data_IF_688821096231
#
_entry.id   IF_688821096231
#
_cell.length_a   1.000
_cell.length_b   1.000
_cell.length_c   1.000
_cell.angle_alpha   90.00
_cell.angle_beta   90.00
_cell.angle_gamma   90.00
#
_symmetry.space_group_name_H-M   'P 1'
#
loop_
_entity.id
_entity.type
_entity.pdbx_description
1 polymer ?
#
# COMPACT_ATOMS: atom_id res chain seq x y z
N UNK A 1 55.01 -58.62 30.90
CA UNK A 1 53.89 -57.81 30.92
C UNK A 1 53.83 -57.12 29.63
N UNK A 2 52.40 -57.58 29.18
CA UNK A 2 52.05 -56.49 27.95
C UNK A 2 51.25 -55.35 28.15
N UNK A 3 51.53 -54.45 28.06
CA UNK A 3 50.78 -52.87 27.54
C UNK A 3 50.04 -53.24 26.82
N UNK A 4 48.80 -52.97 26.90
CA UNK A 4 47.87 -52.35 25.69
C UNK A 4 47.47 -51.12 25.66
N UNK A 5 47.56 -50.87 24.59
CA UNK A 5 47.45 -48.98 24.45
C UNK A 5 45.74 -49.05 23.63
N UNK A 6 44.85 -48.71 24.41
CA UNK A 6 43.10 -48.64 23.63
C UNK A 6 43.75 -47.36 22.81
N UNK A 7 43.73 -46.90 21.45
CA UNK A 7 43.26 -45.81 21.07
C UNK A 7 42.24 -45.50 20.85
N UNK A 8 41.67 -44.35 21.34
CA UNK A 8 40.18 -43.46 21.41
C UNK A 8 40.05 -43.11 20.04
N UNK A 9 39.26 -43.40 19.23
CA UNK A 9 39.10 -42.60 17.67
C UNK A 9 37.86 -41.89 18.14
N UNK A 10 37.92 -40.18 18.09
CA UNK A 10 37.05 -39.62 18.49
C UNK A 10 36.16 -39.21 17.09
N UNK A 11 34.86 -39.85 16.54
CA UNK A 11 34.39 -39.30 15.52
C UNK A 11 33.95 -37.86 15.70
N UNK A 12 34.45 -37.17 15.37
CA UNK A 12 33.99 -35.12 15.23
C UNK A 12 32.54 -35.42 14.44
N UNK A 13 31.50 -35.85 14.89
CA UNK A 13 29.82 -35.43 14.34
C UNK A 13 29.82 -33.92 14.15
N UNK A 14 30.30 -33.77 12.88
CA UNK A 14 29.96 -32.37 12.17
C UNK A 14 28.22 -32.90 12.17
N UNK A 15 27.69 -32.13 12.83
CA UNK A 15 26.64 -30.93 13.46
C UNK A 15 26.07 -30.44 12.02
N UNK A 16 25.79 -30.52 10.94
CA UNK A 16 25.49 -29.10 10.09
C UNK A 16 24.71 -28.52 10.86
N UNK A 17 25.41 -26.96 10.88
CA UNK A 17 24.02 -25.77 10.92
C UNK A 17 23.70 -25.42 9.90
N UNK A 18 22.56 -25.81 9.34
CA UNK A 18 21.55 -25.22 8.47
C UNK A 18 21.69 -23.83 8.88
N UNK A 19 22.15 -22.84 8.44
CA UNK A 19 21.48 -21.49 8.26
C UNK A 19 20.01 -21.51 8.15
N UNK A 20 19.47 -20.65 9.14
CA UNK A 20 18.66 -20.33 9.45
C UNK A 20 17.94 -19.09 8.17
N UNK A 21 17.03 -19.85 7.37
CA UNK A 21 16.35 -19.64 6.48
C UNK A 21 15.85 -17.91 6.72
N UNK A 22 17.18 -17.01 6.12
CA UNK A 22 16.51 -15.68 6.14
C UNK A 22 15.10 -14.99 6.05
N UNK A 23 14.25 -15.29 6.94
CA UNK A 23 12.84 -14.54 6.58
C UNK A 23 12.93 -13.10 6.04
N UNK A 24 12.12 -12.81 5.33
CA UNK A 24 12.20 -11.78 3.84
C UNK A 24 11.04 -11.24 5.02
N UNK A 25 11.76 -9.46 5.66
CA UNK A 25 10.70 -8.97 6.46
C UNK A 25 10.49 -7.60 5.89
N UNK A 26 9.85 -6.82 6.09
CA UNK A 26 9.70 -5.39 6.45
C UNK A 26 11.49 -4.86 5.99
N UNK A 27 11.81 -5.08 6.87
CA UNK A 27 13.41 -4.37 6.75
C UNK A 27 14.46 -4.81 5.40
N UNK A 28 14.44 -5.85 4.93
CA UNK A 28 14.69 -6.95 4.00
C UNK A 28 14.22 -5.66 2.65
N UNK A 29 12.77 -5.83 2.38
CA UNK A 29 12.31 -5.27 0.94
C UNK A 29 12.71 -3.48 1.33
N UNK A 30 12.15 -3.34 2.61
CA UNK A 30 12.67 -1.57 2.33
C UNK A 30 14.47 -1.70 2.18
N UNK A 31 15.35 -2.06 2.62
CA UNK A 31 16.37 -1.83 2.15
C UNK A 31 16.87 -1.48 1.27
N UNK A 32 15.95 -2.37 -0.10
CA UNK A 32 15.83 -3.03 -1.48
C UNK A 32 15.34 -1.76 -1.89
N UNK A 33 14.46 -0.91 -1.35
CA UNK A 33 13.42 0.04 -2.26
C UNK A 33 12.19 -0.62 -2.75
N UNK A 34 12.02 -2.08 -2.77
CA UNK A 34 11.10 -2.46 -3.45
C UNK A 34 9.41 -2.61 -3.11
N UNK A 35 9.60 -1.50 -1.84
CA UNK A 35 7.90 -1.71 -1.29
C UNK A 35 8.38 -0.10 -0.51
N UNK A 36 7.23 0.47 -0.53
CA UNK A 36 7.33 1.84 0.00
C UNK A 36 6.60 1.89 1.35
N UNK A 37 6.09 1.84 2.68
CA UNK A 37 5.62 1.84 3.69
C UNK A 37 5.09 2.96 3.89
N UNK A 38 6.19 3.73 4.28
CA UNK A 38 5.54 5.10 4.76
C UNK A 38 7.30 6.29 4.31
N UNK A 39 7.19 7.24 4.27
CA UNK A 39 8.25 8.38 4.00
C UNK A 39 8.33 8.98 5.33
N UNK A 40 9.34 8.98 5.95
CA UNK A 40 9.30 9.84 6.76
C UNK A 40 10.01 10.82 6.48
N UNK A 41 9.86 12.36 7.30
CA UNK A 41 10.49 13.52 7.19
C UNK A 41 9.63 14.14 8.03
N UNK A 42 10.50 15.69 7.86
CA UNK A 42 10.05 16.69 9.08
C UNK A 42 8.94 17.58 8.71
N UNK A 43 8.64 17.39 6.81
CA UNK A 43 7.29 18.36 7.13
C UNK A 43 5.72 17.33 7.22
N UNK A 44 5.04 18.03 7.93
CA UNK A 44 3.44 17.21 8.41
C UNK A 44 2.63 17.37 7.18
N UNK A 45 3.73 16.19 6.14
CA UNK A 45 2.67 15.55 5.46
C UNK A 45 2.42 13.92 5.40
N UNK A 46 0.95 13.89 5.21
CA UNK A 46 0.46 12.59 5.08
C UNK A 46 -0.22 12.27 3.69
N UNK A 47 -0.18 10.93 3.49
CA UNK A 47 -1.09 10.15 2.28
C UNK A 47 -1.98 9.79 2.79
N UNK A 48 -3.68 10.13 2.56
CA UNK A 48 -4.52 9.15 2.44
C UNK A 48 -4.35 8.42 1.42
N UNK A 49 -5.01 6.90 1.38
CA UNK A 49 -4.92 6.05 0.46
C UNK A 49 -6.30 5.42 0.37
N UNK A 50 -7.10 4.61 -0.94
CA UNK A 50 -8.18 3.97 -0.84
C UNK A 50 -8.26 2.76 -1.41
N UNK A 51 -8.32 1.69 -1.24
CA UNK A 51 -8.24 0.31 -1.31
C UNK A 51 -9.88 0.01 -2.22
N UNK A 52 -9.90 -0.20 -3.36
CA UNK A 52 -11.40 -1.45 -3.73
C UNK A 52 -11.77 -0.65 -5.05
N UNK A 53 -11.62 1.05 -4.57
CA UNK A 53 -12.84 1.60 -5.41
C UNK A 53 -12.58 1.25 -7.32
N UNK A 54 -13.26 1.99 -7.89
CA UNK A 54 -14.00 2.96 -7.84
C UNK A 54 -15.52 2.90 -7.56
N UNK A 55 -16.17 3.18 -6.89
CA UNK A 55 -17.50 2.62 -6.52
C UNK A 55 -18.36 4.00 -6.36
N UNK A 56 -18.86 4.76 -7.27
CA UNK A 56 -19.79 5.58 -6.80
C UNK A 56 -20.38 6.26 -6.04
N UNK A 57 -21.56 5.35 -5.28
CA UNK A 57 -22.16 5.89 -3.58
C UNK A 57 -20.90 6.27 -3.08
N UNK A 58 -19.50 5.57 -3.18
CA UNK A 58 -18.71 5.80 -1.35
C UNK A 58 -17.44 6.62 -2.08
N UNK A 59 -17.06 6.50 -3.57
CA UNK A 59 -15.59 7.11 -3.90
C UNK A 59 -16.79 8.81 -3.88
N UNK A 60 -17.82 9.07 -4.60
CA UNK A 60 -17.99 10.31 -5.39
C UNK A 60 -18.30 11.32 -3.81
N UNK A 61 -18.72 10.72 -2.55
CA UNK A 61 -18.57 11.38 -1.40
C UNK A 61 -17.03 11.68 -0.89
N UNK A 62 -16.20 10.73 -0.95
CA UNK A 62 -14.95 11.22 -0.54
C UNK A 62 -14.68 12.34 -0.82
N UNK A 63 -14.26 12.22 -2.36
CA UNK A 63 -13.66 13.23 -3.32
C UNK A 63 -14.59 14.33 -2.83
N UNK A 64 -15.93 14.35 -2.62
CA UNK A 64 -16.37 15.65 -2.03
C UNK A 64 -16.02 16.29 -0.92
N UNK A 65 -15.69 15.27 0.17
CA UNK A 65 -14.75 15.87 1.13
C UNK A 65 -13.56 16.24 1.08
N UNK A 66 -12.32 15.41 0.06
CA UNK A 66 -11.57 16.01 0.04
C UNK A 66 -11.24 17.32 -0.89
N UNK A 67 -11.74 17.53 -1.70
CA UNK A 67 -12.11 18.76 -1.92
C UNK A 67 -12.45 19.95 -1.14
N UNK A 68 -13.60 19.79 -0.38
CA UNK A 68 -13.89 20.71 0.83
C UNK A 68 -12.73 20.78 1.90
N UNK A 69 -11.68 19.91 2.32
CA UNK A 69 -10.41 20.26 2.80
C UNK A 69 -9.58 20.12 2.25
N UNK A 70 -9.33 20.66 0.61
CA UNK A 70 -8.32 21.10 -0.32
C UNK A 70 -6.94 19.49 -0.05
N UNK A 71 -7.68 18.74 0.55
CA UNK A 71 -6.53 17.50 0.50
C UNK A 71 -6.72 16.71 -0.82
N UNK A 72 -5.52 16.18 -1.06
CA UNK A 72 -5.04 15.24 -2.17
C UNK A 72 -5.04 13.74 -1.54
N UNK A 73 -5.22 12.72 -2.13
CA UNK A 73 -5.28 11.44 -2.11
C UNK A 73 -4.92 10.16 -3.17
N UNK A 74 -4.44 9.08 -2.87
CA UNK A 74 -4.07 7.88 -3.65
C UNK A 74 -5.44 7.16 -4.06
N UNK A 75 -5.57 6.87 -4.86
CA UNK A 75 -6.41 5.86 -4.98
C UNK A 75 -5.91 4.59 -5.78
N UNK A 76 -6.12 3.47 -5.06
CA UNK A 76 -5.19 2.11 -5.62
C UNK A 76 -7.02 1.20 -6.23
N UNK A 77 -7.01 1.54 -7.27
CA UNK A 77 -8.48 1.10 -7.99
C UNK A 77 -8.20 -0.16 -8.68
N UNK A 78 -9.15 -1.47 -8.49
CA UNK A 78 -9.65 -2.49 -9.58
C UNK A 78 -10.05 -2.11 -10.43
N UNK A 79 -9.24 -3.13 -11.99
CA UNK A 79 -9.64 -2.61 -13.03
C UNK A 79 -10.93 -2.87 -13.89
N UNK A 80 -11.64 -4.06 -13.20
CA UNK A 80 -12.99 -3.77 -14.13
C UNK A 80 -13.93 -2.99 -13.26
N UNK A 81 -13.88 -2.12 -12.25
CA UNK A 81 -14.52 -1.10 -11.81
C UNK A 81 -14.36 -0.01 -12.36
N UNK A 82 -12.86 0.11 -12.81
CA UNK A 82 -12.29 1.51 -13.41
C UNK A 82 -13.38 0.82 -15.19
N UNK A 83 -13.18 -0.06 -15.65
CA UNK A 83 -13.79 -0.02 -16.58
C UNK A 83 -15.93 0.01 -16.72
N UNK A 84 -16.46 -0.31 -15.72
CA UNK A 84 -17.59 0.14 -15.13
C UNK A 84 -18.12 1.55 -14.56
N UNK A 85 -16.90 2.24 -14.15
CA UNK A 85 -17.22 3.37 -13.47
C UNK A 85 -16.30 4.19 -13.99
N UNK A 86 -15.59 4.64 -15.13
CA UNK A 86 -14.89 5.39 -15.74
C UNK A 86 -14.91 6.92 -15.54
N UNK A 87 -15.78 7.60 -15.40
CA UNK A 87 -16.26 8.51 -15.33
C UNK A 87 -15.68 8.95 -13.35
N UNK A 88 -15.89 8.35 -12.77
CA UNK A 88 -15.37 8.25 -11.12
C UNK A 88 -13.87 8.85 -11.28
N UNK A 89 -12.96 7.89 -12.40
CA UNK A 89 -11.51 7.92 -12.54
C UNK A 89 -11.30 9.24 -13.04
N UNK A 90 -12.32 9.81 -13.88
CA UNK A 90 -11.82 10.94 -14.67
C UNK A 90 -11.71 12.27 -13.49
N UNK A 91 -13.35 12.11 -12.73
CA UNK A 91 -13.37 12.88 -11.71
C UNK A 91 -11.82 12.69 -10.19
N UNK A 92 -11.43 11.89 -10.36
CA UNK A 92 -9.95 11.95 -9.37
C UNK A 92 -9.15 12.34 -9.95
N UNK A 93 -8.71 12.22 -11.51
CA UNK A 93 -7.77 12.69 -12.00
C UNK A 93 -8.24 14.28 -11.99
N UNK A 94 -8.97 14.87 -12.50
CA UNK A 94 -9.30 16.25 -12.74
C UNK A 94 -9.56 17.13 -11.39
N UNK A 95 -9.41 16.58 -10.31
CA UNK A 95 -9.58 17.03 -9.02
C UNK A 95 -8.21 16.85 -8.71
N UNK A 96 -7.26 16.38 -9.31
CA UNK A 96 -5.91 16.23 -8.47
C UNK A 96 -5.26 14.90 -7.68
N UNK A 97 -6.08 14.27 -7.77
CA UNK A 97 -5.78 13.26 -6.99
C UNK A 97 -5.11 11.92 -7.92
N UNK A 98 -4.11 10.94 -6.91
CA UNK A 98 -3.57 10.20 -7.71
C UNK A 98 -3.78 8.71 -8.27
N UNK A 99 -4.09 8.13 -9.10
CA UNK A 99 -4.73 6.90 -9.21
C UNK A 99 -3.97 5.61 -9.56
N UNK A 100 -4.04 4.99 -9.15
CA UNK A 100 -2.93 3.68 -9.04
C UNK A 100 -3.32 2.07 -9.24
N UNK A 101 -2.66 1.12 -9.45
CA UNK A 101 -3.26 -0.28 -9.53
C UNK A 101 -3.40 -0.90 -8.32
N UNK A 102 -4.46 -1.68 -8.23
CA UNK A 102 -5.14 -2.51 -7.52
C UNK A 102 -5.40 -3.85 -8.02
N UNK A 103 -4.57 -4.37 -8.87
CA UNK A 103 -4.94 -5.53 -9.96
C UNK A 103 -6.81 -5.70 -10.38
N UNK A 104 -7.08 -6.65 -11.30
CA UNK A 104 -8.25 -6.28 -11.84
C UNK A 104 -9.40 -6.94 -11.41
N UNK A 105 -9.03 -7.89 -10.76
CA UNK A 105 -10.31 -9.10 -10.02
C UNK A 105 -10.41 -8.84 -8.69
N UNK A 106 -9.20 -7.89 -8.11
CA UNK A 106 -9.06 -8.31 -6.50
C UNK A 106 -8.67 -9.47 -5.98
N UNK A 107 -7.93 -10.31 -6.71
CA UNK A 107 -7.60 -11.60 -6.36
C UNK A 107 -6.60 -11.55 -5.47
N UNK A 108 -6.36 -12.63 -4.22
CA UNK A 108 -5.55 -13.03 -3.45
C UNK A 108 -4.14 -13.80 -4.43
N UNK A 109 -2.98 -13.00 -4.54
CA UNK A 109 -2.39 -13.91 -5.93
C UNK A 109 -0.78 -14.20 -5.28
N UNK A 110 -0.68 -14.25 -4.05
CA UNK A 110 0.46 -14.74 -3.74
C UNK A 110 0.79 -16.28 -4.30
N UNK A 111 -0.24 -17.28 -4.55
CA UNK A 111 -0.10 -18.55 -5.10
C UNK A 111 -0.45 -18.78 -6.47
N UNK A 112 -0.44 -18.02 -7.20
CA UNK A 112 -0.85 -17.93 -8.76
C UNK A 112 0.06 -17.15 -9.24
N UNK A 113 0.21 -18.11 -10.98
CA UNK A 113 0.92 -18.14 -11.63
C UNK A 113 1.87 -17.03 -11.83
N UNK A 114 3.19 -16.95 -12.51
CA UNK A 114 3.54 -15.78 -12.76
C UNK A 114 2.56 -14.71 -14.11
N UNK A 115 2.15 -15.72 -14.84
CA UNK A 115 1.00 -15.31 -16.07
C UNK A 115 -0.05 -14.72 -15.46
N UNK A 116 -0.73 -15.44 -14.61
CA UNK A 116 -1.92 -14.74 -14.14
C UNK A 116 -1.43 -13.53 -12.93
N UNK A 117 -0.63 -13.29 -12.25
CA UNK A 117 0.02 -12.12 -11.23
C UNK A 117 0.15 -10.72 -12.83
N UNK A 118 0.81 -11.35 -13.58
CA UNK A 118 1.05 -10.31 -14.76
C UNK A 118 -0.13 -9.63 -15.27
N UNK A 119 -0.96 -10.84 -15.99
CA UNK A 119 -2.56 -10.60 -16.60
C UNK A 119 -2.93 -9.51 -15.70
N UNK A 120 -3.14 -10.02 -14.19
CA UNK A 120 -3.91 -9.12 -13.14
C UNK A 120 -3.19 -7.26 -13.23
N UNK A 121 -2.18 -7.13 -13.24
CA UNK A 121 -2.04 -6.15 -13.22
C UNK A 121 -1.65 -5.12 -14.59
N UNK A 122 -1.39 -6.03 -15.77
CA UNK A 122 -1.36 -5.58 -17.04
C UNK A 122 -2.86 -5.38 -17.54
N UNK A 123 -4.43 -5.69 -16.94
CA UNK A 123 -5.38 -5.39 -17.33
C UNK A 123 -5.93 -4.23 -16.97
N UNK A 124 -5.33 -3.88 -15.84
CA UNK A 124 -5.38 -3.06 -14.73
C UNK A 124 -4.91 -1.82 -15.52
N UNK A 125 -3.84 -1.80 -15.83
CA UNK A 125 -2.75 -1.10 -16.63
C UNK A 125 -3.61 -0.57 -17.79
N UNK A 126 -4.06 -1.54 -18.50
CA UNK A 126 -4.99 -1.04 -20.12
C UNK A 126 -6.08 -0.65 -19.53
N UNK A 127 -6.89 -0.52 -18.65
CA UNK A 127 -7.88 0.12 -18.45
C UNK A 127 -8.01 1.42 -17.75
N UNK A 128 -6.94 1.38 -16.89
CA UNK A 128 -6.44 3.10 -16.39
C UNK A 128 -6.15 3.79 -17.55
N UNK A 129 -5.00 3.42 -18.56
CA UNK A 129 -4.54 4.08 -19.87
C UNK A 129 -5.49 4.27 -21.03
N UNK A 130 -6.72 3.58 -20.99
CA UNK A 130 -7.63 3.90 -21.50
C UNK A 130 -8.93 4.79 -21.11
N UNK A 131 -8.86 5.12 -19.96
CA UNK A 131 -9.54 6.57 -19.52
C UNK A 131 -8.60 7.71 -19.27
N UNK A 132 -7.42 7.24 -18.64
CA UNK A 132 -6.51 8.45 -18.56
C UNK A 132 -5.66 9.35 -19.09
N UNK A 133 -5.42 8.36 -20.26
CA UNK A 133 -4.36 8.54 -20.56
C UNK A 133 -3.09 8.54 -21.06
N UNK A 134 -2.97 7.89 -19.53
CA UNK A 134 -1.36 7.49 -18.54
C UNK A 134 -1.34 6.71 -18.02
N UNK A 135 -0.08 5.71 -17.89
CA UNK A 135 0.10 4.93 -17.33
C UNK A 135 0.44 5.02 -15.68
N UNK A 136 0.07 4.39 -14.73
CA UNK A 136 -0.19 4.09 -13.30
C UNK A 136 1.47 3.75 -13.26
N UNK A 137 1.81 4.95 -12.13
CA UNK A 137 3.18 4.55 -11.42
C UNK A 137 3.49 3.58 -10.26
N UNK A 138 1.94 3.35 -9.43
CA UNK A 138 2.13 2.96 -8.22
C UNK A 138 1.21 1.57 -8.41
N UNK A 139 1.39 0.55 -7.90
CA UNK A 139 0.29 -0.88 -7.67
C UNK A 139 0.79 -0.87 -6.09
N UNK A 140 -0.33 -1.53 -5.98
CA UNK A 140 -0.64 -1.77 -4.11
C UNK A 140 -1.09 -3.51 -4.47
N UNK A 141 -0.94 -4.59 -3.88
CA UNK A 141 -1.11 -5.63 -3.52
C UNK A 141 -2.84 -5.53 -2.95
N UNK A 142 -3.47 -6.33 -3.59
CA UNK A 142 -4.73 -7.04 -2.80
C UNK A 142 -4.30 -7.71 -1.64
N UNK A 143 -4.48 -7.24 -0.03
CA UNK A 143 -4.58 -7.33 1.06
C UNK A 143 -3.37 -7.18 1.69
N UNK A 144 -2.21 -6.71 0.69
CA UNK A 144 -0.71 -6.43 1.32
C UNK A 144 -0.30 -7.99 1.08
N UNK A 145 -0.98 -8.49 0.09
CA UNK A 145 -0.11 -9.85 0.37
C UNK A 145 0.62 -9.94 -0.85
N UNK A 146 2.10 -10.10 -0.81
CA UNK A 146 3.60 -10.02 -1.76
C UNK A 146 4.03 -11.24 -1.60
N UNK A 147 4.98 -11.53 -3.07
CA UNK A 147 6.04 -12.51 -3.20
C UNK A 147 7.10 -11.80 -4.04
N UNK A 148 8.00 -12.30 -3.94
CA UNK A 148 9.09 -11.80 -4.94
C UNK A 148 8.65 -12.20 -6.56
N UNK A 149 8.18 -13.10 -6.79
CA UNK A 149 7.51 -13.34 -8.59
C UNK A 149 6.82 -11.56 -8.32
N UNK A 150 5.23 -11.31 -7.71
CA UNK A 150 4.93 -10.15 -7.90
C UNK A 150 5.78 -9.02 -7.81
N UNK A 151 6.55 -9.16 -7.11
CA UNK A 151 7.42 -7.70 -6.54
C UNK A 151 8.38 -6.96 -8.10
N UNK A 152 8.83 -8.46 -8.48
CA UNK A 152 9.68 -8.62 -9.96
C UNK A 152 8.96 -8.47 -10.51
N UNK A 153 7.68 -8.66 -10.79
CA UNK A 153 6.71 -8.13 -12.33
C UNK A 153 5.85 -7.10 -11.77
N UNK A 154 5.77 -6.04 -10.53
CA UNK A 154 5.65 -5.11 -10.54
C UNK A 154 6.69 -4.00 -10.98
N UNK A 155 7.81 -4.05 -10.61
CA UNK A 155 9.20 -3.92 -11.08
C UNK A 155 9.54 -3.26 -12.36
N UNK A 156 9.48 -4.66 -13.17
CA UNK A 156 9.61 -5.23 -14.46
C UNK A 156 9.04 -4.02 -15.15
N UNK A 157 7.42 -3.69 -14.86
CA UNK A 157 6.64 -2.51 -15.08
C UNK A 157 6.72 -1.46 -14.85
N UNK A 158 7.75 -1.21 -14.10
CA UNK A 158 7.97 0.24 -14.11
C UNK A 158 6.80 0.46 -12.61
N UNK A 159 6.30 -0.40 -11.99
CA UNK A 159 5.64 0.60 -10.82
C UNK A 159 6.80 0.30 -9.29
N UNK A 160 6.51 1.03 -8.83
CA UNK A 160 6.49 1.39 -7.25
C UNK A 160 5.32 0.53 -6.88
N UNK A 161 6.04 -0.59 -5.69
CA UNK A 161 4.77 -0.81 -4.56
C UNK A 161 4.90 -0.10 -3.58
N UNK A 162 3.28 0.01 -3.20
CA UNK A 162 3.23 0.77 -1.70
C UNK A 162 2.14 -0.04 -1.56
N UNK A 163 2.30 -0.13 0.23
CA UNK A 163 1.84 -0.64 1.30
C UNK A 163 1.69 0.54 2.12
N UNK A 164 1.13 0.49 3.72
CA UNK A 164 0.94 1.67 4.17
C UNK A 164 1.80 1.02 5.41
N UNK A 165 1.56 2.85 6.63
CA UNK A 165 2.31 2.80 7.86
C UNK A 165 2.06 1.27 8.52
N UNK A 166 2.78 0.79 9.03
CA UNK A 166 2.28 -0.54 10.33
C UNK A 166 0.80 0.06 10.70
N UNK A 167 1.07 1.02 11.50
CA UNK A 167 0.28 1.48 12.36
C UNK A 167 -1.30 2.17 12.16
N UNK A 168 -1.14 2.60 10.71
CA UNK A 168 -2.27 3.11 9.88
C UNK A 168 -3.14 2.27 9.22
N UNK A 169 -3.37 0.97 9.38
CA UNK A 169 -4.28 0.04 8.80
C UNK A 169 -5.33 0.32 9.96
N UNK A 170 -6.86 0.68 9.36
CA UNK A 170 -7.91 1.88 9.91
C UNK A 170 -8.66 0.56 9.93
N UNK A 171 -8.91 -0.84 9.43
CA UNK A 171 -9.38 -2.12 9.42
C UNK A 171 -10.85 -1.52 9.01
N UNK A 172 -10.90 -0.27 8.35
CA UNK A 172 -12.24 -0.12 7.92
C UNK A 172 -13.32 -0.64 7.15
N UNK A 173 -12.41 -1.88 6.34
CA UNK A 173 -13.08 -3.20 5.65
C UNK A 173 -13.92 -3.80 6.53
N UNK A 174 -13.68 -3.63 7.87
CA UNK A 174 -14.74 -4.77 9.10
C UNK A 174 -15.30 -4.02 9.46
N UNK A 175 -15.71 -3.14 9.12
CA UNK A 175 -16.94 -1.95 9.59
C UNK A 175 -17.00 -2.23 10.62
N UNK A 176 -15.73 -1.67 11.56
CA UNK A 176 -15.47 -1.76 13.60
C UNK A 176 -16.20 -0.71 13.85
N UNK A 177 -16.64 0.44 13.23
CA UNK A 177 -17.30 1.69 13.43
C UNK A 177 -16.86 3.39 13.44
N UNK A 178 -17.61 4.03 13.14
CA UNK A 178 -16.73 5.23 12.51
C UNK A 178 -15.61 5.66 13.33
N UNK A 179 -15.77 5.79 14.96
CA UNK A 179 -14.98 6.09 15.86
C UNK A 179 -14.13 5.20 15.86
N UNK A 180 -14.07 4.31 15.74
CA UNK A 180 -12.51 3.27 15.78
C UNK A 180 -11.58 3.71 14.51
N UNK A 181 -12.12 3.97 13.42
CA UNK A 181 -11.38 4.46 12.40
C UNK A 181 -10.94 5.77 12.70
N UNK A 182 -11.29 6.83 13.02
CA UNK A 182 -11.00 8.00 13.85
C UNK A 182 -9.97 7.96 14.62
N UNK A 183 -10.24 7.10 15.57
CA UNK A 183 -9.25 7.33 16.63
C UNK A 183 -7.64 6.17 16.11
N UNK A 184 -8.01 5.53 14.89
CA UNK A 184 -6.90 4.86 14.79
C UNK A 184 -5.97 5.54 13.88
N UNK A 185 -6.86 6.67 13.10
CA UNK A 185 -5.88 7.35 12.25
C UNK A 185 -5.34 8.62 13.20
N UNK A 186 -6.39 9.03 14.15
CA UNK A 186 -5.72 10.57 14.79
C UNK A 186 -4.77 10.17 15.92
N UNK A 187 -5.24 9.34 16.46
CA UNK A 187 -4.18 8.71 17.94
C UNK A 187 -2.58 8.29 17.19
N UNK A 188 -2.70 8.19 16.04
CA UNK A 188 -1.48 7.45 15.12
C UNK A 188 -0.72 8.34 14.25
N UNK A 189 -1.44 9.47 13.94
CA UNK A 189 -0.75 10.08 13.05
C UNK A 189 0.44 10.98 12.88
N UNK A 190 1.34 10.63 12.03
CA UNK A 190 2.70 11.06 11.76
C UNK A 190 3.03 11.38 10.61
N UNK A 191 3.95 12.60 11.27
CA UNK A 191 4.72 12.81 9.45
C UNK A 191 5.37 11.97 8.49
N UNK A 192 4.66 11.93 7.27
CA UNK A 192 5.18 10.52 6.31
C UNK A 192 4.62 9.36 5.95
N UNK A 193 3.18 9.42 6.98
CA UNK A 193 2.68 8.39 7.28
C UNK A 193 1.66 7.90 5.44
N UNK A 194 1.57 6.95 5.63
CA UNK A 194 0.59 6.61 4.48
C UNK A 194 -0.66 5.40 5.16
N UNK A 195 -1.72 5.94 5.01
CA UNK A 195 -3.00 5.61 5.63
C UNK A 195 -3.75 5.03 4.62
N UNK A 196 -4.03 3.54 5.46
CA UNK A 196 -4.40 2.37 4.53
C UNK A 196 -6.50 2.68 4.87
N UNK A 197 -7.25 3.15 4.08
CA UNK A 197 -8.70 3.19 3.71
C UNK A 197 -8.98 2.44 2.26
N UNK A 198 -10.70 2.41 2.44
CA UNK A 198 -11.27 1.68 1.44
C UNK A 198 -12.37 2.82 1.11
N UNK A 199 -12.27 3.05 -0.12
CA UNK A 199 -13.39 3.95 -1.19
C UNK A 199 -14.39 3.07 -1.73
N UNK A 200 -14.58 1.15 -1.29
CA UNK A 200 -15.57 0.71 -1.61
C UNK A 200 -15.33 -0.38 -0.35
N UNK A 201 -16.63 -0.63 0.28
CA UNK A 201 -16.59 -1.47 1.34
C UNK A 201 -18.14 -2.42 1.41
N UNK A 202 -18.50 -3.40 0.76
CA UNK A 202 -20.11 -3.50 0.62
C UNK A 202 -20.91 -3.13 2.05
N UNK A 203 -22.02 -2.57 2.22
CA UNK A 203 -23.46 -2.43 2.28
C UNK A 203 -22.00 -0.89 3.91
N UNK A 204 -21.09 -0.50 3.88
CA UNK A 204 -20.74 0.33 4.85
C UNK A 204 -19.91 1.16 4.22
N UNK A 205 -20.57 2.36 5.22
CA UNK A 205 -20.12 4.07 4.58
C UNK A 205 -19.28 4.58 5.48
N UNK A 206 -18.82 3.87 6.96
CA UNK A 206 -18.05 4.42 7.23
C UNK A 206 -16.77 4.94 7.52
N UNK A 207 -16.18 4.91 6.34
CA UNK A 207 -14.89 5.20 5.86
C UNK A 207 -15.36 6.90 5.26
N UNK A 208 -16.45 7.26 4.80
CA UNK A 208 -17.20 8.31 4.34
C UNK A 208 -17.70 9.40 5.91
N UNK A 209 -18.37 8.68 6.72
CA UNK A 209 -18.48 9.10 8.03
C UNK A 209 -17.13 9.91 8.50
N UNK A 210 -16.01 8.69 8.82
CA UNK A 210 -14.72 9.31 9.48
C UNK A 210 -14.29 9.83 8.65
N UNK A 211 -14.17 10.30 7.72
CA UNK A 211 -13.32 11.73 7.12
C UNK A 211 -14.08 12.58 7.52
N UNK A 212 -15.49 12.67 7.66
CA UNK A 212 -15.72 14.20 7.72
C UNK A 212 -15.50 14.43 9.27
N UNK A 213 -14.67 13.57 10.06
CA UNK A 213 -14.04 13.89 11.06
C UNK A 213 -12.52 13.54 11.36
N UNK A 214 -12.25 13.20 10.62
CA UNK A 214 -10.44 13.24 10.04
C UNK A 214 -10.07 14.13 9.11
N UNK A 215 -10.81 14.54 8.40
CA UNK A 215 -10.15 15.75 7.50
C UNK A 215 -9.66 17.22 7.96
N UNK A 216 -10.79 17.39 9.12
CA UNK A 216 -10.85 18.66 9.61
C UNK A 216 -9.84 18.51 10.36
N UNK A 217 -9.93 17.78 11.45
CA UNK A 217 -9.04 17.33 12.50
C UNK A 217 -7.38 17.46 12.01
N UNK A 218 -6.79 16.84 10.90
CA UNK A 218 -5.38 16.72 10.35
C UNK A 218 -4.97 17.60 9.52
N UNK A 219 -6.26 18.64 8.97
CA UNK A 219 -6.13 20.13 9.19
C UNK A 219 -5.56 21.33 9.48
N UNK A 220 -6.37 21.18 10.94
CA UNK A 220 -6.52 21.99 12.42
C UNK A 220 -4.83 21.32 12.91
N UNK A 221 -4.38 20.28 12.49
CA UNK A 221 -3.03 19.57 13.43
C UNK A 221 -1.79 20.26 12.56
N UNK A 222 -2.22 20.92 11.09
CA UNK A 222 -1.18 21.42 10.20
C UNK A 222 -0.93 20.26 9.33
N UNK A 223 -1.36 19.10 9.08
CA UNK A 223 -0.96 18.72 8.30
C UNK A 223 -1.84 18.73 6.79
N UNK A 224 -0.91 18.85 5.96
CA UNK A 224 -0.95 18.73 4.86
C UNK A 224 -1.29 17.18 4.20
N UNK A 225 -2.62 17.01 3.38
CA UNK A 225 -2.99 15.97 2.95
C UNK A 225 -2.69 15.89 1.27
N UNK A 226 -1.67 14.86 1.16
CA UNK A 226 -1.04 14.80 -0.31
C UNK A 226 -1.66 13.49 -0.51
N UNK A 227 -0.70 13.33 -2.27
CA UNK A 227 -0.53 11.85 -2.82
C UNK A 227 0.65 10.97 -2.69
N UNK A 228 0.62 10.10 -2.65
CA UNK A 228 1.65 9.16 -2.05
C UNK A 228 2.87 9.53 -3.00
N UNK A 229 3.02 10.11 -4.12
CA UNK A 229 4.09 10.10 -5.20
C UNK A 229 4.36 11.81 -4.65
N UNK A 230 3.36 12.58 -4.72
CA UNK A 230 4.16 13.63 -3.95
C UNK A 230 4.57 13.40 -2.51
N UNK A 231 4.20 12.43 -1.49
CA UNK A 231 4.95 12.20 -0.50
C UNK A 231 6.23 11.63 -0.59
N UNK A 232 6.54 11.02 -1.59
CA UNK A 232 7.93 10.28 -1.83
C UNK A 232 9.24 11.65 -2.82
N UNK A 233 8.35 12.54 -3.34
CA UNK A 233 9.24 13.43 -4.18
C UNK A 233 9.58 14.47 -3.47
N UNK A 234 8.41 14.95 -2.31
CA UNK A 234 9.08 15.81 -1.40
C UNK A 234 9.73 15.55 -0.17
N UNK A 235 10.60 14.09 0.14
CA UNK A 235 10.97 13.58 0.81
C UNK A 235 12.83 14.55 1.40
N UNK A 236 12.03 15.39 2.44
CA UNK A 236 13.58 15.81 3.11
C UNK A 236 14.89 15.21 2.35
N UNK A 237 15.66 15.43 1.62
CA UNK A 237 16.81 15.03 1.49
C UNK A 237 18.05 14.56 2.93
N UNK A 238 17.53 14.76 3.85
CA UNK A 238 18.22 14.44 5.02
C UNK A 238 17.95 13.05 5.45
N UNK A 239 17.68 11.97 4.82
CA UNK A 239 17.67 10.67 4.61
C UNK A 239 18.37 9.96 3.75
N UNK A 240 19.04 10.13 2.89
CA UNK A 240 19.61 9.39 2.23
C UNK A 240 20.82 8.69 2.95
N UNK A 241 20.73 7.44 3.69
CA UNK A 241 21.81 6.99 3.79
C UNK A 241 22.44 5.43 3.08
N UNK A 242 21.55 5.82 1.79
CA UNK A 242 21.48 4.43 0.77
C UNK A 242 21.59 4.85 -0.73
#
# INVERSE_FOLDING_TARGET
MKRFVFGVTVTALLCGFSAPVATKDRAYYEKRGEIIWEVPGENKRIALTFDDGPYPDTTEPILDLLKEYHAKATFFVVGNRVESFPETIKREIAEGHEVANHTFNHYFLQKKTYQTVQNEIMKTEQALEKVTGKKPSLFRPPGGFYNDQMLAIAKKNGYTTVLWSWHQDTNDWRSPGVQRIVNKVLNNARNGDIILLHDYVPRSVQTVEALKIILPELQRRGYEMVTVSDLINNRDSVLNPY
#
